data_IF_693321725444
#
_entry.id   IF_693321725444
#
_cell.length_a   1.000
_cell.length_b   1.000
_cell.length_c   1.000
_cell.angle_alpha   90.00
_cell.angle_beta   90.00
_cell.angle_gamma   90.00
#
_symmetry.space_group_name_H-M   'P 1'
#
loop_
_entity.id
_entity.type
_entity.pdbx_description
1 polymer ?
#
# COMPACT_ATOMS: atom_id res chain seq x y z
N UNK A 1 66.57 -26.68 49.72
CA UNK A 1 66.60 -27.16 48.38
C UNK A 1 65.01 -26.23 47.85
N UNK A 2 64.84 -25.03 47.83
CA UNK A 2 63.56 -25.28 47.18
C UNK A 2 63.64 -25.10 45.70
N UNK A 3 61.93 -25.84 45.59
CA UNK A 3 61.54 -25.59 44.00
C UNK A 3 60.88 -24.19 43.62
N UNK A 4 60.73 -23.58 42.48
CA UNK A 4 60.26 -22.48 41.81
C UNK A 4 59.30 -22.84 40.54
N UNK A 5 58.18 -22.79 40.93
CA UNK A 5 57.09 -23.04 39.43
C UNK A 5 56.91 -21.59 38.84
N UNK A 6 57.56 -21.92 37.68
CA UNK A 6 56.67 -20.83 36.56
C UNK A 6 55.67 -20.79 36.70
N UNK A 7 54.66 -19.99 36.09
CA UNK A 7 53.58 -19.20 35.79
C UNK A 7 54.02 -18.54 34.33
N UNK A 8 53.28 -19.60 33.47
CA UNK A 8 52.30 -18.73 32.38
C UNK A 8 51.20 -18.19 32.31
N UNK A 9 51.33 -16.52 31.86
CA UNK A 9 50.41 -15.72 31.21
C UNK A 9 49.73 -16.12 30.20
N UNK A 10 48.41 -16.26 29.59
CA UNK A 10 48.33 -16.46 28.51
C UNK A 10 46.94 -15.12 28.44
N UNK A 11 47.06 -14.25 27.43
CA UNK A 11 46.40 -13.11 27.13
C UNK A 11 44.92 -13.25 26.95
N UNK A 12 43.90 -12.45 27.92
CA UNK A 12 42.46 -12.54 27.75
C UNK A 12 41.96 -11.38 27.41
N UNK A 13 42.71 -10.86 26.20
CA UNK A 13 41.86 -9.70 25.18
C UNK A 13 41.71 -9.52 24.47
N UNK A 14 41.84 -10.65 23.45
CA UNK A 14 41.70 -11.35 22.29
C UNK A 14 40.00 -11.52 22.25
N UNK A 15 39.44 -11.83 23.08
CA UNK A 15 38.03 -13.33 23.65
C UNK A 15 37.03 -12.00 23.40
N UNK A 16 36.96 -11.07 24.26
CA UNK A 16 36.62 -9.83 24.24
C UNK A 16 36.29 -8.88 22.89
N UNK A 17 37.07 -8.77 21.75
CA UNK A 17 36.60 -8.28 20.41
C UNK A 17 36.06 -9.17 19.78
N UNK A 18 35.91 -10.64 19.75
CA UNK A 18 35.05 -11.67 19.04
C UNK A 18 33.86 -11.93 19.45
N UNK A 19 33.36 -11.21 20.73
CA UNK A 19 32.32 -11.14 21.51
C UNK A 19 31.73 -9.96 21.40
N UNK A 20 32.40 -8.94 20.82
CA UNK A 20 31.62 -7.76 20.44
C UNK A 20 31.40 -7.68 18.70
N UNK A 21 32.17 -8.43 17.89
CA UNK A 21 31.69 -8.68 16.65
C UNK A 21 30.41 -9.66 16.80
N UNK A 22 30.42 -10.82 17.24
CA UNK A 22 29.18 -11.27 17.43
C UNK A 22 28.24 -10.83 17.77
N UNK A 23 27.87 -10.16 19.32
CA UNK A 23 26.89 -9.55 19.38
C UNK A 23 26.51 -8.53 17.89
N UNK A 24 27.03 -7.65 17.85
CA UNK A 24 26.85 -6.78 16.44
C UNK A 24 26.47 -7.51 15.32
N UNK A 25 27.13 -8.11 14.84
CA UNK A 25 26.58 -8.63 13.73
C UNK A 25 25.11 -9.76 14.45
N UNK A 26 24.79 -10.41 15.56
CA UNK A 26 23.57 -10.88 15.68
C UNK A 26 22.36 -9.54 15.46
N UNK A 27 23.10 -8.63 15.58
CA UNK A 27 22.05 -7.46 16.11
C UNK A 27 21.81 -6.81 15.19
N UNK A 28 22.60 -7.09 13.53
CA UNK A 28 22.22 -6.69 12.41
C UNK A 28 21.94 -7.81 11.60
N UNK A 29 21.85 -8.90 11.99
CA UNK A 29 21.25 -10.18 11.49
C UNK A 29 19.87 -9.99 11.97
N UNK A 30 19.27 -10.08 13.80
CA UNK A 30 18.04 -9.55 13.84
C UNK A 30 17.26 -8.28 13.43
N UNK A 31 18.07 -7.27 12.85
CA UNK A 31 17.63 -6.16 12.20
C UNK A 31 16.82 -6.74 11.13
N UNK A 32 17.38 -7.77 10.57
CA UNK A 32 16.83 -8.56 9.03
C UNK A 32 15.53 -9.35 9.05
N UNK A 33 15.38 -9.91 10.78
CA UNK A 33 14.47 -11.16 11.11
C UNK A 33 13.09 -10.58 11.34
N UNK A 34 12.17 -10.37 10.49
CA UNK A 34 11.14 -9.85 10.49
C UNK A 34 10.82 -8.61 9.55
N UNK A 35 10.69 -8.43 8.32
CA UNK A 35 10.41 -6.97 7.81
C UNK A 35 9.72 -6.97 7.32
N UNK A 36 8.81 -8.10 7.19
CA UNK A 36 7.48 -7.80 6.51
C UNK A 36 6.47 -8.58 7.58
N UNK A 37 5.48 -8.43 8.61
CA UNK A 37 4.56 -9.12 9.34
C UNK A 37 3.39 -9.73 8.66
N UNK A 38 2.96 -10.77 8.79
CA UNK A 38 1.77 -11.09 8.23
C UNK A 38 0.53 -11.74 9.08
N UNK A 39 -0.96 -10.94 9.61
CA UNK A 39 -1.97 -11.31 10.12
C UNK A 39 -3.20 -11.54 9.34
N UNK A 40 -3.53 -13.31 9.67
CA UNK A 40 -4.34 -13.96 9.18
C UNK A 40 -5.71 -13.76 10.16
N UNK A 41 -7.04 -12.95 9.11
CA UNK A 41 -7.75 -13.40 9.90
C UNK A 41 -8.36 -14.37 8.96
N UNK A 42 -9.97 -14.91 9.70
CA UNK A 42 -11.03 -15.75 9.07
C UNK A 42 -11.27 -15.26 7.13
N UNK A 43 -11.57 -14.32 6.87
CA UNK A 43 -11.59 -14.03 5.41
C UNK A 43 -10.55 -13.18 4.96
N UNK A 44 -9.51 -12.60 5.45
CA UNK A 44 -8.62 -11.48 5.23
C UNK A 44 -7.30 -11.82 5.80
N UNK A 45 -6.29 -11.09 4.74
CA UNK A 45 -4.85 -11.63 4.99
C UNK A 45 -4.32 -9.55 5.03
N UNK A 46 -3.57 -9.76 5.98
CA UNK A 46 -2.68 -8.36 6.41
C UNK A 46 -1.51 -8.43 6.13
N UNK A 47 -0.84 -7.90 5.28
CA UNK A 47 0.71 -8.01 5.18
C UNK A 47 0.99 -6.07 5.27
N UNK A 48 2.14 -6.25 6.70
CA UNK A 48 2.45 -4.90 7.20
C UNK A 48 4.12 -5.12 6.54
N UNK A 49 3.98 -4.16 5.83
CA UNK A 49 5.64 -3.75 5.30
C UNK A 49 6.39 -2.13 5.58
N UNK A 50 7.18 -1.94 6.13
CA UNK A 50 8.04 -1.09 6.64
C UNK A 50 8.97 -0.26 5.65
N UNK A 51 9.17 -0.53 4.99
CA UNK A 51 10.30 -0.55 4.07
C UNK A 51 9.89 -0.29 2.65
N UNK A 52 10.11 1.09 1.47
CA UNK A 52 9.10 0.90 0.35
C UNK A 52 10.40 -0.08 -0.36
N UNK A 53 11.40 -0.75 -0.13
CA UNK A 53 11.90 -1.75 -1.45
C UNK A 53 11.23 -3.31 -1.24
N UNK A 54 10.91 -3.25 0.27
CA UNK A 54 10.38 -4.19 0.51
C UNK A 54 8.96 -4.20 -0.25
N UNK A 55 8.03 -3.16 0.10
CA UNK A 55 6.20 -3.25 -0.54
C UNK A 55 6.52 -3.49 -2.10
N UNK A 56 7.84 -2.60 -3.18
CA UNK A 56 7.64 -3.02 -4.30
C UNK A 56 8.21 -4.57 -4.58
N UNK A 57 8.70 -5.36 -3.67
CA UNK A 57 8.54 -6.39 -4.04
C UNK A 57 7.52 -7.59 -3.52
N UNK A 58 7.33 -6.99 -2.64
CA UNK A 58 5.77 -7.89 -2.38
C UNK A 58 4.43 -7.36 -3.38
N UNK A 59 4.10 -6.29 -4.01
CA UNK A 59 3.53 -5.72 -4.79
C UNK A 59 3.23 -6.30 -6.43
N UNK A 60 5.09 -6.53 -6.56
CA UNK A 60 5.31 -7.20 -7.78
C UNK A 60 5.01 -8.84 -7.70
N UNK A 61 4.86 -9.26 -6.69
CA UNK A 61 4.63 -10.60 -5.89
C UNK A 61 3.37 -11.11 -6.50
N UNK A 62 2.40 -9.93 -5.98
CA UNK A 62 1.03 -9.76 -5.84
C UNK A 62 0.79 -10.00 -7.19
N UNK A 63 1.10 -9.01 -8.28
CA UNK A 63 0.94 -9.01 -9.31
C UNK A 63 1.09 -9.83 -10.04
N UNK A 64 2.48 -10.76 -10.16
CA UNK A 64 3.00 -11.67 -10.77
C UNK A 64 2.21 -13.10 -10.18
N UNK A 65 1.60 -13.18 -9.34
CA UNK A 65 0.78 -14.47 -8.74
C UNK A 65 -0.77 -14.13 -9.29
N UNK A 66 -0.92 -13.29 -9.98
CA UNK A 66 -2.46 -12.79 -10.05
C UNK A 66 -3.40 -12.81 -8.75
N UNK A 67 -2.83 -12.15 -8.30
CA UNK A 67 -3.97 -12.18 -6.75
C UNK A 67 -4.92 -11.37 -7.11
N UNK A 68 -6.36 -12.22 -7.36
CA UNK A 68 -7.56 -11.65 -8.19
C UNK A 68 -7.87 -10.35 -7.07
N UNK A 69 -8.07 -10.29 -5.83
CA UNK A 69 -8.40 -8.94 -4.54
C UNK A 69 -7.19 -8.71 -3.53
N UNK A 70 -6.27 -7.82 -4.11
CA UNK A 70 -5.30 -6.77 -3.35
C UNK A 70 -5.66 -5.17 -3.03
N UNK A 71 -6.01 -5.29 -1.92
CA UNK A 71 -5.77 -3.25 -1.68
C UNK A 71 -4.39 -2.89 -1.34
N UNK A 72 -3.30 -3.34 -1.60
CA UNK A 72 -2.04 -2.45 -1.57
C UNK A 72 -1.85 -1.42 -2.42
N UNK A 73 -1.18 -0.41 -1.13
CA UNK A 73 -1.38 0.68 -1.91
C UNK A 73 0.09 1.28 -0.78
N UNK A 74 1.29 2.07 -1.44
CA UNK A 74 1.92 2.56 -0.45
C UNK A 74 1.12 4.05 -0.10
N UNK A 75 2.21 4.00 1.27
CA UNK A 75 1.29 4.96 2.10
C UNK A 75 1.49 6.44 1.36
N UNK A 76 2.56 6.92 0.39
CA UNK A 76 2.85 7.74 -0.40
C UNK A 76 1.95 7.94 -1.79
N UNK A 77 1.40 6.16 -2.11
CA UNK A 77 0.68 6.75 -3.56
C UNK A 77 -0.84 6.66 -2.91
N UNK A 78 -1.48 6.95 -1.53
CA UNK A 78 -2.53 6.54 -1.40
C UNK A 78 -3.38 8.37 -1.69
N UNK A 79 -4.31 7.46 -2.59
CA UNK A 79 -5.27 8.45 -3.05
C UNK A 79 -6.50 8.97 -2.28
N UNK A 80 -7.04 10.75 -2.59
CA UNK A 80 -8.59 10.72 -1.86
C UNK A 80 -9.68 10.83 -3.12
N UNK A 81 -10.38 10.50 -3.44
CA UNK A 81 -11.54 10.77 -3.94
C UNK A 81 -12.67 11.47 -3.74
N UNK A 82 -13.07 12.82 -4.43
CA UNK A 82 -14.43 13.96 -3.65
C UNK A 82 -15.19 13.87 -5.01
N UNK A 83 -16.35 14.04 -4.57
CA UNK A 83 -17.27 14.37 -5.72
C UNK A 83 -17.62 15.46 -5.41
N UNK A 84 -17.42 16.50 -7.08
CA UNK A 84 -17.82 17.80 -7.31
C UNK A 84 -18.87 17.97 -7.69
N UNK A 85 -19.89 18.31 -7.40
CA UNK A 85 -21.19 18.46 -7.73
C UNK A 85 -21.49 20.40 -7.85
N UNK A 86 -22.68 20.73 -8.47
CA UNK A 86 -22.69 21.98 -8.52
C UNK A 86 -22.57 22.60 -9.52
N UNK A 87 -22.18 21.87 -10.61
CA UNK A 87 -21.82 22.37 -12.29
C UNK A 87 -22.87 22.29 -12.55
N UNK A 88 -23.69 23.51 -13.40
CA UNK A 88 -25.17 23.75 -14.26
C UNK A 88 -24.69 23.36 -15.85
N UNK A 89 -23.33 23.54 -16.49
CA UNK A 89 -23.13 22.84 -17.62
C UNK A 89 -21.83 21.78 -17.69
N UNK A 90 -22.28 20.70 -18.25
CA UNK A 90 -21.17 19.98 -18.28
C UNK A 90 -19.95 20.45 -19.42
N UNK A 91 -18.84 20.66 -18.26
CA UNK A 91 -17.59 21.19 -18.75
C UNK A 91 -16.45 19.42 -18.77
N UNK A 92 -15.48 19.81 -19.61
CA UNK A 92 -14.69 18.70 -19.95
C UNK A 92 -13.84 18.24 -18.89
N UNK A 93 -13.49 17.27 -18.75
CA UNK A 93 -12.65 17.04 -17.62
C UNK A 93 -11.38 17.31 -17.95
N UNK A 94 -10.56 17.54 -18.85
CA UNK A 94 -9.53 18.41 -18.76
C UNK A 94 -9.52 19.51 -18.16
N UNK A 95 -10.81 20.94 -18.90
CA UNK A 95 -11.02 22.21 -17.86
C UNK A 95 -11.22 22.17 -16.54
N UNK A 96 -11.87 21.31 -15.98
CA UNK A 96 -11.01 21.37 -14.27
C UNK A 96 -10.19 20.75 -14.32
N UNK A 97 -9.69 19.99 -14.40
CA UNK A 97 -7.92 19.51 -14.15
C UNK A 97 -7.11 20.50 -13.80
N UNK A 98 -7.16 21.27 -15.33
CA UNK A 98 -6.51 22.73 -15.95
C UNK A 98 -6.77 23.77 -14.48
N UNK A 99 -8.06 24.00 -13.94
CA UNK A 99 -8.66 25.04 -13.09
C UNK A 99 -7.99 24.77 -12.15
N UNK A 100 -8.31 23.25 -11.50
CA UNK A 100 -7.80 22.92 -10.33
C UNK A 100 -6.15 22.83 -10.13
N UNK A 101 -5.61 22.69 -11.00
CA UNK A 101 -3.82 22.54 -11.45
C UNK A 101 -3.57 24.00 -11.17
N UNK A 102 -4.13 24.95 -12.12
CA UNK A 102 -3.33 26.16 -12.29
C UNK A 102 -3.96 27.60 -11.75
N UNK A 103 -4.96 27.39 -10.95
CA UNK A 103 -5.90 28.46 -10.03
C UNK A 103 -5.87 28.33 -8.49
N UNK A 104 -6.00 27.25 -8.35
CA UNK A 104 -5.49 26.82 -6.98
C UNK A 104 -4.25 25.89 -6.55
N UNK A 105 -4.09 25.40 -7.57
CA UNK A 105 -2.64 24.85 -7.17
C UNK A 105 -2.66 23.17 -6.72
N UNK A 106 -4.33 22.48 -7.43
CA UNK A 106 -4.67 21.52 -6.35
C UNK A 106 -3.66 20.25 -7.41
N UNK A 107 -2.96 19.30 -7.23
CA UNK A 107 -2.49 18.28 -7.86
C UNK A 107 -3.50 17.26 -7.99
N UNK A 108 -4.16 17.23 -9.20
CA UNK A 108 -5.24 16.10 -9.45
C UNK A 108 -4.62 15.69 -9.94
N UNK A 109 -4.23 14.13 -9.70
CA UNK A 109 -4.04 12.43 -10.62
C UNK A 109 -5.25 12.43 -11.86
N UNK A 110 -6.87 12.51 -11.45
CA UNK A 110 -7.79 12.03 -12.33
C UNK A 110 -8.91 12.80 -11.97
N UNK A 111 -9.69 13.06 -13.30
CA UNK A 111 -11.49 13.31 -13.38
C UNK A 111 -12.31 11.99 -14.10
N UNK A 112 -13.15 11.99 -13.15
CA UNK A 112 -14.30 11.18 -14.30
C UNK A 112 -15.45 11.69 -14.05
N UNK A 113 -15.78 11.85 -15.36
CA UNK A 113 -17.37 12.00 -14.95
C UNK A 113 -18.12 11.15 -14.88
N UNK A 114 -19.27 11.38 -13.71
CA UNK A 114 -20.24 10.23 -13.53
C UNK A 114 -21.22 10.25 -13.92
N UNK A 115 -21.56 9.16 -14.75
CA UNK A 115 -23.10 8.51 -15.65
C UNK A 115 -24.18 8.69 -14.74
N UNK A 116 -25.58 8.81 -15.91
CA UNK A 116 -26.20 8.65 -15.19
C UNK A 116 -26.89 9.59 -13.88
N UNK A 117 -26.39 10.92 -14.10
CA UNK A 117 -26.96 12.18 -13.11
C UNK A 117 -27.90 12.78 -13.85
N UNK A 118 -28.73 13.52 -13.21
CA UNK A 118 -29.81 14.51 -13.99
C UNK A 118 -28.81 15.73 -13.69
N UNK A 119 -27.95 16.06 -13.08
CA UNK A 119 -26.81 17.02 -13.09
C UNK A 119 -25.43 16.56 -13.20
N UNK A 120 -24.51 17.42 -13.81
CA UNK A 120 -23.05 17.41 -14.19
C UNK A 120 -22.54 16.86 -12.85
N UNK A 121 -21.84 15.68 -12.43
CA UNK A 121 -21.31 15.16 -11.25
C UNK A 121 -19.89 14.45 -11.53
N UNK A 122 -18.62 15.41 -10.91
CA UNK A 122 -17.35 14.60 -11.11
C UNK A 122 -16.71 14.21 -9.88
N UNK A 123 -15.99 12.82 -10.62
CA UNK A 123 -15.29 12.50 -9.29
C UNK A 123 -14.02 12.93 -9.72
N UNK A 124 -13.27 13.19 -8.72
CA UNK A 124 -11.98 13.95 -8.88
C UNK A 124 -10.59 13.24 -7.79
N UNK A 125 -9.99 12.70 -8.17
CA UNK A 125 -8.93 11.68 -7.81
C UNK A 125 -7.79 12.46 -7.51
N UNK A 126 -7.39 13.16 -6.19
CA UNK A 126 -5.61 13.80 -6.01
C UNK A 126 -5.08 13.02 -5.04
N UNK A 127 -3.93 13.39 -4.40
CA UNK A 127 -3.39 12.91 -3.98
C UNK A 127 -3.43 12.65 -2.26
N UNK A 128 -2.60 11.97 -1.42
CA UNK A 128 -2.60 12.21 0.14
C UNK A 128 -3.17 13.91 0.86
N UNK A 129 -2.53 14.28 0.28
CA UNK A 129 -2.40 15.68 1.01
C UNK A 129 -3.20 16.46 0.30
N UNK A 130 -4.57 16.46 -0.23
CA UNK A 130 -5.68 16.99 -0.35
C UNK A 130 -7.09 16.39 0.49
N UNK A 131 -7.23 17.30 1.01
CA UNK A 131 -8.18 17.17 2.35
C UNK A 131 -9.24 17.73 2.04
N UNK A 132 -10.43 17.40 1.89
CA UNK A 132 -11.98 17.88 1.74
C UNK A 132 -11.92 19.36 2.39
N UNK A 133 -12.04 19.55 3.55
CA UNK A 133 -11.90 21.21 3.69
C UNK A 133 -10.74 22.28 3.33
N UNK A 134 -9.88 22.00 2.39
CA UNK A 134 -8.71 22.49 1.82
C UNK A 134 -10.06 22.64 0.64
N UNK A 135 -10.57 21.88 0.08
CA UNK A 135 -11.49 21.97 -0.96
C UNK A 135 -12.20 23.23 -0.74
N UNK A 136 -13.11 22.64 -0.14
CA UNK A 136 -14.38 23.80 0.25
C UNK A 136 -14.06 25.07 0.56
N UNK A 137 -12.63 24.84 1.44
CA UNK A 137 -12.17 26.73 1.74
C UNK A 137 -11.62 27.11 0.41
N UNK A 138 -11.02 26.85 -0.18
CA UNK A 138 -10.16 27.13 -1.43
C UNK A 138 -10.74 26.74 -2.69
N UNK A 139 -11.31 25.94 -3.45
CA UNK A 139 -11.95 25.81 -4.41
C UNK A 139 -13.24 25.48 -4.95
N UNK A 140 -13.92 26.38 -3.98
CA UNK A 140 -15.32 26.40 -3.86
C UNK A 140 -16.25 27.32 -5.39
N UNK A 141 -15.59 27.83 -6.21
CA UNK A 141 -15.59 28.15 -7.36
C UNK A 141 -14.81 27.16 -8.55
N UNK A 142 -15.46 26.88 -9.62
CA UNK A 142 -14.84 26.39 -10.80
C UNK A 142 -15.54 26.55 -11.85
N UNK A 143 -15.21 27.24 -12.96
CA UNK A 143 -16.32 28.16 -13.64
C UNK A 143 -16.64 28.86 -13.77
N UNK A 144 -16.70 29.33 -12.58
CA UNK A 144 -17.59 30.78 -12.09
C UNK A 144 -18.83 30.42 -11.40
N UNK A 145 -18.73 29.18 -11.40
CA UNK A 145 -20.01 28.73 -10.66
C UNK A 145 -19.47 27.62 -9.00
N UNK A 146 -20.56 28.39 -8.60
CA UNK A 146 -20.64 28.14 -6.67
C UNK A 146 -20.50 26.37 -6.80
N UNK A 147 -19.53 25.61 -6.49
CA UNK A 147 -19.48 23.87 -6.31
C UNK A 147 -19.71 23.72 -4.94
N UNK A 148 -19.57 22.51 -4.80
CA UNK A 148 -19.92 21.87 -3.44
C UNK A 148 -19.38 20.62 -3.87
N UNK A 149 -18.25 20.46 -2.63
CA UNK A 149 -17.12 18.85 -2.88
C UNK A 149 -17.73 18.15 -1.74
N UNK A 150 -17.78 16.93 -2.12
CA UNK A 150 -18.23 15.99 -1.28
C UNK A 150 -16.98 14.67 -1.42
N UNK A 151 -16.60 14.21 0.37
CA UNK A 151 -16.08 13.03 0.48
C UNK A 151 -16.17 11.60 -0.36
N UNK A 152 -15.78 11.19 -1.59
CA UNK A 152 -16.29 9.72 -2.09
C UNK A 152 -15.86 8.72 -1.25
N UNK A 153 -16.76 7.81 -1.14
CA UNK A 153 -16.45 6.82 0.11
C UNK A 153 -16.64 5.22 -1.03
N UNK A 154 -16.32 4.57 -1.06
CA UNK A 154 -16.58 3.21 -1.85
C UNK A 154 -17.22 2.10 -0.63
N UNK A 155 -18.67 2.69 -0.51
CA UNK A 155 -19.41 1.78 0.33
C UNK A 155 -19.60 0.25 -0.19
N UNK A 156 -19.28 -0.08 -0.73
CA UNK A 156 -18.96 -1.63 -1.31
C UNK A 156 -17.87 -2.13 0.04
N UNK A 157 -18.07 -3.18 0.70
CA UNK A 157 -17.50 -4.11 1.15
C UNK A 157 -17.16 -4.99 -0.09
N UNK A 158 -15.57 -5.06 -0.18
CA UNK A 158 -15.28 -6.38 -0.90
C UNK A 158 -16.09 -7.73 -0.68
N UNK A 159 -17.28 -8.00 -1.07
CA UNK A 159 -17.48 -9.26 -1.03
C UNK A 159 -16.93 -9.89 -1.94
N UNK A 160 -15.79 -10.59 -1.64
CA UNK A 160 -14.85 -11.50 -1.76
C UNK A 160 -15.69 -12.86 -0.92
N UNK A 161 -16.72 -13.71 -1.73
CA UNK A 161 -16.75 -14.76 -1.63
C UNK A 161 -16.78 -15.24 -3.51
N UNK A 162 -15.95 -15.70 -4.17
CA UNK A 162 -15.76 -16.69 -4.89
C UNK A 162 -15.30 -17.91 -4.15
N UNK A 163 -16.56 -18.49 -3.95
CA UNK A 163 -16.66 -19.88 -3.72
C UNK A 163 -15.71 -20.94 -4.42
N UNK A 164 -14.83 -20.69 -4.01
CA UNK A 164 -13.31 -21.78 -4.93
C UNK A 164 -14.19 -22.98 -4.36
N UNK A 165 -14.84 -23.89 -4.46
CA UNK A 165 -15.00 -25.45 -4.13
C UNK A 165 -13.88 -25.89 -3.71
N UNK A 166 -13.82 -26.10 -1.99
CA UNK A 166 -12.24 -26.71 -1.95
C UNK A 166 -12.38 -28.84 -2.41
N UNK A 167 -12.97 -29.06 -3.33
CA UNK A 167 -13.28 -30.28 -4.47
C UNK A 167 -12.84 -30.39 -5.36
N UNK A 168 -11.77 -29.38 -6.37
CA UNK A 168 -11.43 -29.87 -7.65
C UNK A 168 -9.92 -29.98 -7.25
N UNK A 169 -8.70 -30.20 -5.90
CA UNK A 169 -7.59 -30.52 -6.20
C UNK A 169 -7.27 -31.72 -5.47
N UNK A 170 -8.37 -32.43 -5.68
CA UNK A 170 -7.71 -34.21 -5.81
C UNK A 170 -8.26 -34.74 -7.18
N UNK A 171 -8.50 -33.96 -8.16
CA UNK A 171 -8.77 -34.88 -9.80
C UNK A 171 -8.17 -35.03 -10.72
N UNK A 172 -7.17 -34.26 -10.50
CA UNK A 172 -5.97 -33.85 -11.56
C UNK A 172 -4.48 -34.78 -11.12
N UNK A 173 -4.63 -35.42 -9.91
CA UNK A 173 -3.47 -35.95 -9.70
C UNK A 173 -3.81 -37.82 -10.12
N UNK A 174 -5.13 -37.90 -10.46
CA UNK A 174 -5.45 -39.56 -10.77
C UNK A 174 -5.52 -39.68 -12.03
N UNK A 175 -5.42 -38.98 -13.42
CA UNK A 175 -5.23 -39.17 -14.71
C UNK A 175 -3.92 -39.13 -15.54
N UNK A 176 -3.11 -38.86 -14.83
CA UNK A 176 -1.75 -39.35 -15.07
C UNK A 176 -1.02 -40.42 -15.24
N UNK A 177 -1.67 -41.18 -13.95
CA UNK A 177 -1.18 -42.49 -14.24
C UNK A 177 -1.89 -43.87 -15.07
N UNK A 178 -2.74 -43.35 -15.83
CA UNK A 178 -3.20 -44.36 -16.67
C UNK A 178 -2.90 -44.07 -18.47
N UNK A 179 -1.93 -43.50 -18.36
CA UNK A 179 -1.73 -43.82 -20.14
C UNK A 179 0.03 -44.12 -19.95
N UNK A 180 0.46 -45.11 -19.37
CA UNK A 180 1.74 -46.02 -19.47
C UNK A 180 1.29 -47.39 -19.82
#
# INVERSE_FOLDING_TARGET
MEEQSEEEEEDEDSIGEISKIKKENLQAATASATRISHQISQNTSSIFVKNESDWVQVNQYLKDSEAEFHTYTWKNEKTHAFVLEGLDSELATDEIKEELKGKYQISVQQVFRMKNTSRPLYLVVTGKDIILKYLQKNAYIINYTKVVWKRHFNKEKLRNAIDVKHGDMQQRTATRNQLA
#
